data_IF_573075680068
#
_entry.id   IF_573075680068
#
_cell.length_a   1.000
_cell.length_b   1.000
_cell.length_c   1.000
_cell.angle_alpha   90.00
_cell.angle_beta   90.00
_cell.angle_gamma   90.00
#
_symmetry.space_group_name_H-M   'P 1'
#
loop_
_entity.id
_entity.type
_entity.pdbx_description
1 polymer ?
#
# COMPACT_ATOMS: atom_id res chain seq x y z
N UNK A 1 -18.67 -2.52 -11.16
CA UNK A 1 -17.10 -1.84 -11.57
C UNK A 1 -16.85 -1.87 -13.17
N UNK A 2 -17.53 -0.87 -13.62
CA UNK A 2 -17.78 -0.50 -15.27
C UNK A 2 -17.54 0.98 -16.10
N UNK A 3 -16.76 1.36 -14.81
CA UNK A 3 -16.47 2.27 -15.47
C UNK A 3 -14.94 2.10 -16.14
N UNK A 4 -15.58 2.68 -17.63
CA UNK A 4 -13.90 3.23 -18.79
C UNK A 4 -12.62 3.12 -17.63
N UNK A 5 -12.78 4.29 -16.56
CA UNK A 5 -11.69 4.86 -15.68
C UNK A 5 -11.27 3.77 -14.64
N UNK A 6 -12.13 3.02 -14.62
CA UNK A 6 -11.13 1.82 -13.32
C UNK A 6 -10.27 1.12 -13.72
N UNK A 7 -10.11 0.66 -14.96
CA UNK A 7 -9.05 -0.23 -15.40
C UNK A 7 -7.41 0.94 -15.75
N UNK A 8 -7.86 2.00 -16.32
CA UNK A 8 -6.79 2.39 -16.53
C UNK A 8 -6.28 3.19 -15.10
N UNK A 9 -6.62 3.02 -14.04
CA UNK A 9 -6.55 3.98 -12.87
C UNK A 9 -5.77 2.63 -11.89
N UNK A 10 -6.44 1.35 -11.98
CA UNK A 10 -6.16 0.47 -12.12
C UNK A 10 -4.78 -0.06 -12.02
N UNK A 11 -4.63 0.50 -13.51
CA UNK A 11 -3.36 -0.50 -13.66
C UNK A 11 -2.06 0.53 -13.46
N UNK A 12 -2.27 1.59 -13.37
CA UNK A 12 -1.52 3.17 -12.99
C UNK A 12 -1.19 2.75 -11.82
N UNK A 13 -2.27 2.57 -10.23
CA UNK A 13 -1.69 2.30 -8.91
C UNK A 13 -1.03 0.76 -8.94
N UNK A 14 -1.24 -0.18 -10.11
CA UNK A 14 -0.17 -1.59 -9.67
C UNK A 14 1.05 -0.84 -9.98
N UNK A 15 1.48 0.18 -11.23
CA UNK A 15 2.74 0.67 -11.42
C UNK A 15 3.53 1.62 -10.28
N UNK A 16 2.38 2.23 -9.88
CA UNK A 16 2.80 2.69 -8.38
C UNK A 16 3.87 2.42 -7.18
N UNK A 17 2.64 0.90 -7.11
CA UNK A 17 2.67 -0.22 -6.22
C UNK A 17 4.36 -1.09 -6.31
N UNK A 18 4.72 -1.17 -7.81
CA UNK A 18 5.84 -1.51 -8.07
C UNK A 18 6.48 -0.51 -7.91
N UNK A 19 6.79 0.71 -8.46
CA UNK A 19 7.64 1.57 -8.15
C UNK A 19 8.36 1.76 -6.59
N UNK A 20 7.28 2.27 -5.96
CA UNK A 20 7.70 1.64 -4.30
C UNK A 20 9.07 0.62 -3.54
N UNK A 21 8.51 -0.56 -4.24
CA UNK A 21 9.40 -1.63 -4.23
C UNK A 21 10.86 -1.51 -5.36
N UNK A 22 10.79 -0.64 -5.84
CA UNK A 22 11.57 -0.58 -6.92
C UNK A 22 12.94 0.73 -6.81
N UNK A 23 12.41 1.32 -5.52
CA UNK A 23 13.44 2.58 -4.50
C UNK A 23 12.65 4.03 -4.73
N UNK A 24 11.60 4.06 -5.17
CA UNK A 24 10.60 5.62 -5.16
C UNK A 24 9.28 4.78 -4.15
N UNK A 25 9.59 5.23 -2.81
CA UNK A 25 8.04 4.72 -2.09
C UNK A 25 7.56 5.84 -2.11
N UNK A 26 7.70 7.56 -2.52
CA UNK A 26 6.69 7.96 -2.37
C UNK A 26 5.87 7.99 -3.44
N UNK A 27 6.28 7.43 -4.81
CA UNK A 27 5.02 7.10 -6.07
C UNK A 27 4.37 6.15 -5.21
N UNK A 28 4.92 4.42 -4.60
CA UNK A 28 3.71 3.83 -4.06
C UNK A 28 2.65 4.41 -3.05
N UNK A 29 2.99 5.70 -2.04
CA UNK A 29 1.90 6.09 -1.73
C UNK A 29 0.90 6.86 -1.95
N UNK A 30 1.07 7.07 -3.67
CA UNK A 30 0.07 7.71 -4.55
C UNK A 30 -1.09 6.73 -4.97
N UNK A 31 -0.56 4.88 -5.04
CA UNK A 31 -1.80 3.94 -5.31
C UNK A 31 -2.86 4.30 -4.70
N UNK A 32 -3.25 3.91 -3.48
CA UNK A 32 -4.31 4.31 -2.42
C UNK A 32 -5.05 5.08 -2.97
N UNK A 33 -4.30 6.53 -3.19
CA UNK A 33 -5.06 8.47 -3.24
C UNK A 33 -5.80 7.89 -4.39
N UNK A 34 -5.56 7.87 -5.64
CA UNK A 34 -5.85 7.38 -7.03
C UNK A 34 -6.98 6.58 -7.34
N UNK A 35 -6.81 5.74 -6.65
CA UNK A 35 -8.06 4.70 -7.01
C UNK A 35 -9.42 5.11 -6.11
N UNK A 36 -9.24 5.70 -4.88
CA UNK A 36 -9.53 6.80 -3.64
C UNK A 36 -10.61 7.75 -4.35
N UNK A 37 -10.25 8.04 -5.47
CA UNK A 37 -10.95 9.46 -6.50
C UNK A 37 -12.46 8.56 -6.57
N UNK A 38 -12.39 7.53 -7.13
CA UNK A 38 -13.44 6.86 -7.92
C UNK A 38 -14.23 5.60 -6.85
N UNK A 39 -13.93 5.44 -5.61
CA UNK A 39 -13.74 4.32 -4.89
C UNK A 39 -13.88 4.56 -3.74
N UNK A 40 -14.13 3.84 -2.27
CA UNK A 40 -14.02 3.87 -0.77
C UNK A 40 -12.50 3.41 -1.22
N UNK A 41 -11.42 4.08 0.17
CA UNK A 41 -10.24 3.81 0.10
C UNK A 41 -10.34 2.85 1.19
N UNK A 42 -10.81 2.04 1.48
CA UNK A 42 -10.85 0.96 2.13
C UNK A 42 -10.92 -0.44 1.27
N UNK A 43 -11.55 -0.05 -0.11
CA UNK A 43 -11.69 -1.43 -0.99
C UNK A 43 -10.60 -1.07 -1.67
N UNK A 44 -10.41 0.17 -2.07
CA UNK A 44 -9.03 0.74 -2.88
C UNK A 44 -7.79 -0.02 -2.51
N UNK A 45 -7.96 -0.09 -1.32
CA UNK A 45 -6.02 -0.83 -0.52
C UNK A 45 -6.74 -2.33 -0.75
N UNK A 46 -7.77 -2.70 0.02
CA UNK A 46 -8.26 -4.22 -0.66
C UNK A 46 -7.93 -4.80 -1.42
N UNK A 47 -8.19 -4.06 -2.78
CA UNK A 47 -8.24 -4.47 -4.08
C UNK A 47 -6.69 -4.45 -4.76
N UNK A 48 -5.59 -3.61 -3.92
CA UNK A 48 -4.01 -3.40 -4.24
C UNK A 48 -3.48 -4.71 -3.07
N UNK A 49 -4.50 -5.03 -2.26
CA UNK A 49 -3.15 -6.43 -1.61
C UNK A 49 -2.64 -7.48 -2.16
N UNK A 50 -3.12 -7.91 -2.92
CA UNK A 50 -2.72 -8.60 -3.93
C UNK A 50 -1.69 -8.29 -4.81
N UNK A 51 -1.57 -6.90 -5.44
CA UNK A 51 -0.49 -6.68 -5.66
C UNK A 51 0.94 -6.43 -5.02
N UNK A 52 0.87 -5.55 -3.97
CA UNK A 52 1.61 -5.69 -2.47
C UNK A 52 2.42 -7.10 -2.28
N UNK A 53 1.52 -7.97 -2.72
CA UNK A 53 1.85 -9.67 -2.38
C UNK A 53 2.56 -9.98 -3.19
N UNK A 54 2.26 -9.75 -4.68
CA UNK A 54 3.19 -10.36 -5.85
C UNK A 54 4.56 -9.30 -5.59
N UNK A 55 4.29 -7.75 -5.42
CA UNK A 55 5.39 -6.99 -5.50
C UNK A 55 6.73 -8.03 -4.12
N UNK A 56 5.83 -8.42 -2.90
CA UNK A 56 7.04 -8.44 -2.27
C UNK A 56 7.81 -9.91 -2.43
N UNK A 57 6.93 -10.46 -3.51
CA UNK A 57 7.79 -12.19 -3.46
C UNK A 57 8.45 -11.89 -3.95
N UNK A 58 8.75 -10.85 -5.41
CA UNK A 58 9.59 -10.40 -6.08
C UNK A 58 10.71 -9.94 -5.27
N UNK A 59 10.43 -9.02 -4.17
CA UNK A 59 11.74 -8.19 -3.32
C UNK A 59 12.27 -9.63 -2.69
N UNK A 60 11.70 -10.07 -1.99
CA UNK A 60 12.25 -11.75 -1.44
C UNK A 60 13.25 -12.15 -2.28
N UNK A 61 12.77 -12.63 -3.51
CA UNK A 61 13.56 -13.09 -4.27
C UNK A 61 14.59 -12.49 -4.75
N UNK A 62 14.73 -10.85 -5.32
CA UNK A 62 15.80 -10.76 -5.59
C UNK A 62 16.75 -10.40 -4.21
N UNK A 63 16.02 -10.20 -2.71
CA UNK A 63 17.25 -9.74 -1.58
C UNK A 63 17.83 -11.72 -1.00
N UNK A 64 17.31 -12.53 -1.44
CA UNK A 64 17.71 -14.12 -0.95
C UNK A 64 18.93 -14.29 -0.43
N UNK A 65 19.63 -13.33 -0.96
CA UNK A 65 21.02 -13.72 -0.81
C UNK A 65 21.81 -12.44 0.18
N UNK A 66 21.34 -11.94 0.57
CA UNK A 66 22.03 -10.87 1.68
C UNK A 66 20.61 -10.72 2.31
N UNK A 67 21.15 -11.62 3.47
CA UNK A 67 19.82 -11.18 4.86
C UNK A 67 20.66 -11.76 6.34
N UNK A 68 20.16 -10.62 7.07
CA UNK A 68 20.45 -11.35 8.72
C UNK A 68 19.66 -12.48 9.27
N UNK A 69 19.91 -12.90 9.61
CA UNK A 69 18.66 -14.51 10.44
C UNK A 69 17.99 -13.72 11.73
N UNK A 70 18.72 -13.28 12.48
CA UNK A 70 18.33 -12.80 13.50
C UNK A 70 17.57 -11.32 13.39
N UNK A 71 17.89 -10.90 12.72
CA UNK A 71 17.12 -9.35 12.07
C UNK A 71 15.47 -9.87 11.45
N UNK A 72 15.10 -10.77 10.65
CA UNK A 72 14.44 -11.38 10.10
C UNK A 72 13.63 -12.07 10.88
N UNK A 73 14.62 -12.82 11.52
CA UNK A 73 13.17 -13.35 12.91
C UNK A 73 12.27 -12.27 14.02
N UNK A 74 13.28 -11.20 14.10
CA UNK A 74 12.35 -10.15 14.93
C UNK A 74 11.35 -9.54 14.34
N UNK A 75 11.86 -9.10 12.83
CA UNK A 75 10.88 -8.47 11.98
C UNK A 75 9.59 -9.04 11.99
N UNK A 76 9.47 -10.46 11.49
CA UNK A 76 9.17 -11.46 11.23
C UNK A 76 7.88 -11.59 12.55
N UNK A 77 8.56 -11.69 13.39
CA UNK A 77 7.38 -11.82 14.92
C UNK A 77 6.29 -10.83 14.88
N UNK A 78 7.52 -9.35 14.67
CA UNK A 78 6.95 -8.07 15.14
C UNK A 78 5.82 -8.10 14.03
N UNK A 79 6.15 -8.02 12.95
CA UNK A 79 5.21 -8.40 11.93
C UNK A 79 4.05 -8.94 12.02
N UNK A 80 4.06 -9.88 12.38
CA UNK A 80 2.70 -10.99 12.54
C UNK A 80 2.08 -10.98 13.68
N UNK A 81 2.64 -10.11 14.67
CA UNK A 81 1.63 -9.62 16.09
C UNK A 81 1.15 -8.48 15.82
N UNK A 82 1.93 -7.19 15.03
CA UNK A 82 1.34 -5.68 14.59
C UNK A 82 0.49 -6.16 13.76
N UNK A 83 0.14 -6.96 12.59
CA UNK A 83 -1.19 -7.70 11.71
C UNK A 83 -2.04 -8.17 12.19
N UNK A 84 -1.73 -9.07 13.09
CA UNK A 84 -3.06 -10.09 14.11
C UNK A 84 -3.72 -9.04 14.52
N UNK A 85 -2.82 -8.24 15.15
CA UNK A 85 -3.31 -6.93 16.73
C UNK A 85 -4.34 -5.89 15.44
N UNK A 86 -3.55 -5.49 14.39
CA UNK A 86 -4.34 -4.27 13.41
C UNK A 86 -5.75 -4.72 12.62
N UNK A 87 -6.13 -6.32 12.42
CA UNK A 87 -6.65 -6.94 12.31
C UNK A 87 -8.02 -7.28 13.11
N UNK A 88 -7.57 -7.86 14.40
CA UNK A 88 -8.52 -7.76 15.31
C UNK A 88 -8.80 -6.24 15.66
N UNK A 89 -8.47 -5.33 15.76
CA UNK A 89 -9.08 -3.84 15.99
C UNK A 89 -9.70 -3.47 14.48
N UNK A 90 -9.36 -3.98 13.46
CA UNK A 90 -9.67 -3.35 12.04
C UNK A 90 -11.22 -2.66 12.41
N UNK A 91 -12.39 -4.01 13.07
CA UNK A 91 -13.68 -3.68 13.40
C UNK A 91 -13.97 -2.12 13.79
N UNK A 92 -13.21 -1.81 14.89
CA UNK A 92 -13.29 -0.27 15.75
C UNK A 92 -12.97 0.68 14.86
N UNK A 93 -12.52 0.53 13.79
CA UNK A 93 -12.07 1.85 13.06
C UNK A 93 -12.85 2.02 12.03
N UNK A 94 -13.28 3.91 12.38
CA UNK A 94 -14.48 4.51 11.89
C UNK A 94 -13.82 4.53 10.28
N UNK A 95 -14.82 4.31 8.95
CA UNK A 95 -14.19 4.20 7.96
C UNK A 95 -14.10 6.08 7.45
N UNK A 96 -14.49 7.02 8.32
CA UNK A 96 -14.20 8.76 8.13
C UNK A 96 -12.94 8.76 8.46
N UNK A 97 -12.76 8.23 9.42
CA UNK A 97 -10.84 8.27 9.98
C UNK A 97 -9.77 7.76 8.64
N UNK A 98 -10.47 6.86 8.31
CA UNK A 98 -9.41 6.34 7.58
C UNK A 98 -9.06 7.61 6.16
N UNK A 99 -10.80 7.64 5.34
CA UNK A 99 -10.58 8.06 4.17
C UNK A 99 -10.00 9.73 4.76
N UNK A 100 -10.14 10.12 6.22
CA UNK A 100 -9.61 11.75 6.29
C UNK A 100 -7.29 11.09 6.31
N UNK A 101 -7.39 10.28 6.63
CA UNK A 101 -6.06 9.72 6.52
C UNK A 101 -4.97 9.88 5.69
N UNK A 102 -5.93 9.17 4.58
CA UNK A 102 -5.90 9.20 2.63
C UNK A 102 -5.63 9.93 2.25
N UNK A 103 -6.67 11.04 2.65
CA UNK A 103 -6.40 12.33 1.90
C UNK A 103 -5.85 13.32 2.58
N UNK A 104 -5.24 12.89 3.75
CA UNK A 104 -3.82 13.96 4.40
C UNK A 104 -2.69 13.16 3.88
N UNK A 105 -2.45 11.67 3.13
CA UNK A 105 -0.87 11.39 2.54
C UNK A 105 -1.54 12.23 1.38
N UNK A 106 -2.68 11.95 -0.02
CA UNK A 106 -2.51 12.50 -0.60
C UNK A 106 -2.27 14.08 -1.06
N UNK A 107 -2.69 15.07 0.28
CA UNK A 107 -2.31 16.56 0.44
C UNK A 107 -0.53 16.49 0.64
N UNK A 108 0.30 15.49 1.18
CA UNK A 108 1.41 15.64 2.22
C UNK A 108 2.10 14.96 0.50
N UNK A 109 1.80 14.37 -0.12
CA UNK A 109 2.33 14.47 -1.58
C UNK A 109 2.25 15.20 -2.42
N UNK A 110 1.23 15.63 -2.25
CA UNK A 110 0.85 17.08 -3.36
C UNK A 110 1.75 18.24 -2.69
N UNK A 111 2.20 18.61 -1.38
CA UNK A 111 3.53 19.69 -0.70
C UNK A 111 4.04 19.28 -1.44
N UNK A 112 4.64 18.23 -0.96
CA UNK A 112 6.30 17.34 -1.12
C UNK A 112 6.09 17.31 -3.06
N UNK A 113 5.63 17.29 -3.57
CA UNK A 113 5.61 17.07 -5.40
C UNK A 113 5.58 18.78 -5.44
N UNK A 114 7.03 19.25 -5.12
CA UNK A 114 7.51 20.58 -6.05
C UNK A 114 7.94 20.63 -6.88
N UNK A 115 6.93 21.54 -8.05
CA UNK A 115 7.22 21.73 -9.37
C UNK A 115 7.75 23.05 -9.77
#
# INVERSE_FOLDING_TARGET
MDSLYFWPLMTLAAIFVGMGKGGLPVVAGLAVPSLSLIMSPVTAAGLLLPIYIVSDIFAIRAYRRDYDWPVLKISLIGMTIGVLVGGLTAHLVLEWVVTLMIGLMGFNVFIKADF
#
